data_IF_381877795620
#
_entry.id   IF_381877795620
#
_cell.length_a   1.000
_cell.length_b   1.000
_cell.length_c   1.000
_cell.angle_alpha   90.00
_cell.angle_beta   90.00
_cell.angle_gamma   90.00
#
_symmetry.space_group_name_H-M   'P 1'
#
loop_
_entity.id
_entity.type
_entity.pdbx_description
1 polymer ?
#
# COMPACT_ATOMS: atom_id res chain seq x y z
N UNK A 1 25.89 28.87 7.82
CA UNK A 1 24.78 28.88 7.35
C UNK A 1 23.29 28.23 8.16
N UNK A 2 22.38 28.26 8.93
CA UNK A 2 21.26 27.88 9.64
C UNK A 2 20.36 27.29 8.48
N UNK A 3 20.09 26.11 8.76
CA UNK A 3 19.29 25.63 8.01
C UNK A 3 18.05 25.93 7.94
N UNK A 4 16.84 26.32 7.24
CA UNK A 4 15.82 26.47 7.11
C UNK A 4 14.94 25.89 7.76
N UNK A 5 14.05 26.54 9.39
CA UNK A 5 13.49 26.06 10.27
C UNK A 5 12.51 25.75 9.32
N UNK A 6 12.17 24.05 9.56
CA UNK A 6 11.14 23.69 8.81
C UNK A 6 9.92 24.08 9.49
N UNK A 7 8.74 25.21 8.79
CA UNK A 7 7.80 25.68 9.51
C UNK A 7 6.88 24.51 10.39
N UNK A 8 6.62 23.07 9.36
CA UNK A 8 5.75 21.86 10.22
C UNK A 8 6.77 21.61 11.21
N UNK A 9 7.80 21.48 11.72
CA UNK A 9 8.82 20.89 12.38
C UNK A 9 8.01 20.78 14.30
N UNK A 10 7.22 21.53 14.48
CA UNK A 10 6.54 21.70 15.60
C UNK A 10 5.19 21.17 15.18
N UNK A 11 5.19 20.07 15.75
CA UNK A 11 4.00 19.14 15.76
C UNK A 11 2.70 19.79 16.81
N UNK A 12 2.31 20.80 17.70
CA UNK A 12 1.50 21.19 18.25
C UNK A 12 0.72 22.40 17.08
N UNK A 13 1.32 22.98 16.00
CA UNK A 13 0.95 23.95 14.95
C UNK A 13 0.71 23.40 13.81
N UNK A 14 0.65 22.10 13.85
CA UNK A 14 -0.50 22.23 12.13
C UNK A 14 -1.79 22.88 11.92
N UNK A 15 -1.62 23.64 11.93
CA UNK A 15 -3.09 24.87 11.49
C UNK A 15 -3.83 23.90 10.15
N UNK A 16 -5.24 23.45 10.49
CA UNK A 16 -6.00 23.03 9.53
C UNK A 16 -5.44 23.72 8.15
N UNK A 17 -5.01 24.55 7.87
CA UNK A 17 -5.10 25.12 7.18
C UNK A 17 -3.50 24.84 6.03
N UNK A 18 -2.77 24.11 6.87
CA UNK A 18 -0.94 23.71 6.24
C UNK A 18 -1.55 22.59 6.21
N UNK A 19 -2.65 21.45 6.46
CA UNK A 19 -2.76 20.33 6.52
C UNK A 19 -3.33 20.52 5.08
N UNK A 20 -4.27 20.99 4.60
CA UNK A 20 -4.91 21.35 3.48
C UNK A 20 -3.91 21.91 2.45
N UNK A 21 -3.10 22.69 2.62
CA UNK A 21 -2.20 23.09 1.75
C UNK A 21 -0.71 21.96 1.69
N UNK A 22 -0.83 20.82 2.19
CA UNK A 22 0.16 19.96 1.87
C UNK A 22 -0.47 18.80 1.08
N UNK A 23 -2.22 18.44 1.09
CA UNK A 23 -2.68 17.86 0.59
C UNK A 23 -2.80 19.10 -1.22
N UNK A 24 -2.58 19.61 -1.31
CA UNK A 24 -2.62 20.57 -2.76
C UNK A 24 -1.00 20.09 -3.12
N UNK A 25 -0.32 20.14 -2.40
CA UNK A 25 1.13 19.93 -2.54
C UNK A 25 1.24 18.37 -3.22
N UNK A 26 0.89 17.79 -2.29
CA UNK A 26 0.82 16.45 -2.90
C UNK A 26 -0.04 16.18 -3.82
N UNK A 27 -1.26 16.75 -4.09
CA UNK A 27 -1.55 16.08 -5.66
C UNK A 27 -0.71 16.80 -6.67
N UNK A 28 -0.42 17.78 -6.58
CA UNK A 28 0.64 18.41 -7.83
C UNK A 28 1.52 18.31 -7.91
N UNK A 29 2.36 17.15 -6.91
CA UNK A 29 3.86 16.20 -6.84
C UNK A 29 3.59 14.84 -7.95
N UNK A 30 2.07 14.30 -7.32
CA UNK A 30 1.81 13.33 -7.75
C UNK A 30 1.46 13.03 -9.19
N UNK A 31 1.13 14.16 -9.70
CA UNK A 31 0.40 14.34 -11.06
C UNK A 31 1.76 14.89 -12.37
N UNK A 32 2.84 16.00 -11.42
CA UNK A 32 4.03 15.72 -12.26
C UNK A 32 4.69 14.83 -12.51
N UNK A 33 4.28 13.62 -11.31
CA UNK A 33 5.39 12.33 -11.22
C UNK A 33 4.76 11.16 -12.28
N UNK A 34 3.69 11.19 -12.22
CA UNK A 34 3.15 10.34 -13.25
C UNK A 34 3.91 10.37 -15.12
N UNK A 35 3.89 9.31 -15.06
CA UNK A 35 4.50 9.43 -16.54
C UNK A 35 3.70 9.30 -17.58
N UNK A 36 3.29 9.53 -18.80
CA UNK A 36 2.44 9.95 -19.69
C UNK A 36 1.95 8.73 -20.28
N UNK A 37 2.37 7.38 -20.05
CA UNK A 37 1.72 6.14 -19.64
C UNK A 37 0.31 5.98 -18.44
N UNK A 38 0.48 7.12 -17.66
CA UNK A 38 -0.50 6.50 -16.36
C UNK A 38 0.02 5.80 -15.21
N UNK A 39 1.65 5.38 -15.24
CA UNK A 39 1.95 4.55 -14.28
C UNK A 39 2.58 5.73 -13.25
N UNK A 40 2.81 5.64 -11.71
CA UNK A 40 2.61 6.40 -11.03
C UNK A 40 4.32 5.60 -10.51
N UNK A 41 5.24 6.53 -10.59
CA UNK A 41 6.77 5.86 -10.19
C UNK A 41 6.65 6.06 -8.47
N UNK A 42 7.68 4.66 -8.04
CA UNK A 42 7.24 4.84 -6.75
C UNK A 42 8.18 5.98 -5.89
N UNK A 43 8.96 6.42 -6.64
CA UNK A 43 9.52 7.69 -6.18
C UNK A 43 10.38 8.38 -6.82
N UNK A 44 10.52 9.87 -6.88
CA UNK A 44 11.54 10.95 -7.44
C UNK A 44 12.69 10.97 -7.73
N UNK A 45 13.65 10.65 -8.43
CA UNK A 45 14.75 10.97 -7.93
C UNK A 45 15.48 9.67 -6.89
N UNK A 46 15.21 8.43 -6.96
CA UNK A 46 15.44 7.47 -5.81
C UNK A 46 15.55 6.15 -7.88
N UNK A 47 16.86 6.15 -7.92
CA UNK A 47 16.92 5.31 -9.03
C UNK A 47 16.44 4.02 -9.19
N UNK A 48 16.65 2.90 -8.03
CA UNK A 48 16.05 1.85 -7.91
C UNK A 48 14.53 2.03 -7.43
N UNK A 49 13.83 3.01 -7.52
CA UNK A 49 12.08 3.18 -7.01
C UNK A 49 11.98 3.78 -8.26
N UNK A 50 12.48 4.18 -9.83
CA UNK A 50 12.03 4.38 -11.01
C UNK A 50 10.86 3.34 -12.01
N UNK A 51 10.43 2.31 -10.97
CA UNK A 51 9.38 1.63 -11.26
C UNK A 51 7.97 1.62 -10.87
N UNK A 52 6.90 1.19 -11.42
CA UNK A 52 5.90 0.87 -10.76
C UNK A 52 5.14 0.03 -10.66
N UNK A 53 5.00 -0.47 -9.05
CA UNK A 53 4.19 -1.24 -8.21
C UNK A 53 2.44 -0.91 -8.05
N UNK A 54 2.31 -2.14 -8.38
CA UNK A 54 0.72 -2.03 -8.50
C UNK A 54 0.24 -1.52 -6.98
N UNK A 55 0.91 -2.63 -6.11
CA UNK A 55 0.91 -2.04 -4.24
C UNK A 55 0.50 -0.39 -4.30
N UNK A 56 1.94 0.21 -4.34
CA UNK A 56 2.24 1.66 -4.39
C UNK A 56 0.95 2.39 -5.16
N UNK A 57 1.00 2.28 -6.52
CA UNK A 57 0.09 3.21 -7.26
C UNK A 57 -1.39 2.55 -7.41
N UNK A 58 -1.63 1.58 -6.56
CA UNK A 58 -2.93 1.51 -5.94
C UNK A 58 -3.22 2.27 -4.92
N UNK A 59 -2.65 3.00 -4.09
CA UNK A 59 -3.18 3.81 -3.18
C UNK A 59 -2.26 5.11 -3.12
N UNK A 60 -1.85 4.99 -4.50
CA UNK A 60 -1.49 6.74 -4.47
C UNK A 60 -2.98 7.35 -5.50
N UNK A 61 -3.61 6.58 -6.37
CA UNK A 61 -4.68 6.20 -7.10
C UNK A 61 -5.95 6.62 -6.45
N UNK A 62 -5.62 5.69 -5.02
CA UNK A 62 -7.02 5.99 -3.77
C UNK A 62 -6.95 7.44 -3.75
N UNK A 63 -5.72 7.51 -2.67
CA UNK A 63 -5.11 9.16 -2.50
C UNK A 63 -5.91 10.26 -3.68
N UNK A 64 -5.20 9.61 -4.58
CA UNK A 64 -5.78 11.26 -5.74
C UNK A 64 -7.51 10.83 -6.30
N UNK A 65 -7.79 9.63 -5.98
CA UNK A 65 -9.10 9.58 -6.30
C UNK A 65 -10.08 10.27 -5.15
N UNK A 66 -9.70 10.16 -4.08
CA UNK A 66 -10.13 10.60 -2.96
C UNK A 66 -9.87 12.42 -2.72
N UNK A 67 -9.06 12.92 -3.46
CA UNK A 67 -8.63 14.38 -3.51
C UNK A 67 -9.35 15.03 -4.74
N UNK A 68 -10.29 14.39 -5.74
CA UNK A 68 -10.50 14.95 -6.86
C UNK A 68 -11.50 15.96 -6.77
N UNK A 69 -11.70 16.08 -5.43
CA UNK A 69 -12.81 18.51 -5.07
C UNK A 69 -11.03 19.12 -5.01
N UNK A 70 -9.81 19.12 -4.83
CA UNK A 70 -8.55 19.97 -4.45
C UNK A 70 -7.93 20.19 -6.22
N UNK A 71 -8.79 19.50 -7.05
CA UNK A 71 -7.75 20.00 -8.30
C UNK A 71 -8.59 19.54 -9.74
N UNK A 72 -9.03 19.99 -10.74
CA UNK A 72 -9.48 18.97 -11.97
C UNK A 72 -8.28 18.48 -12.93
N UNK A 73 -7.43 17.51 -12.03
CA UNK A 73 -6.77 16.79 -12.62
C UNK A 73 -6.55 15.19 -11.64
N UNK A 74 -6.85 15.34 -10.58
CA UNK A 74 -6.48 14.41 -9.62
C UNK A 74 -7.58 12.84 -10.00
N UNK A 75 -8.73 13.06 -10.48
CA UNK A 75 -9.24 12.00 -11.00
C UNK A 75 -8.91 10.84 -12.07
N UNK A 76 -8.36 12.07 -12.74
CA UNK A 76 -7.43 11.62 -14.19
C UNK A 76 -6.79 10.93 -14.08
N UNK A 77 -5.87 11.70 -13.27
CA UNK A 77 -4.59 10.77 -12.66
C UNK A 77 -5.01 9.64 -12.20
N UNK A 78 -5.92 9.74 -11.07
CA UNK A 78 -6.45 8.35 -10.95
C UNK A 78 -6.53 7.15 -11.55
N UNK A 79 -7.59 7.72 -13.08
CA UNK A 79 -8.12 6.67 -13.96
C UNK A 79 -6.80 6.73 -14.98
N UNK A 80 -5.87 7.42 -15.22
CA UNK A 80 -4.98 6.93 -15.74
C UNK A 80 -4.10 5.78 -15.60
N UNK A 81 -3.88 6.00 -14.09
CA UNK A 81 -3.11 4.74 -13.41
C UNK A 81 -3.87 3.53 -13.41
N UNK A 82 -5.56 3.24 -13.23
CA UNK A 82 -6.55 2.36 -13.66
C UNK A 82 -5.92 1.69 -15.12
N UNK A 83 -6.01 2.38 -15.82
CA UNK A 83 -6.07 2.55 -17.68
C UNK A 83 -4.71 1.70 -17.66
N UNK A 84 -3.36 2.27 -16.97
CA UNK A 84 -1.86 1.53 -17.30
C UNK A 84 -2.23 0.07 -16.81
N UNK A 85 -2.36 0.20 -15.37
CA UNK A 85 -3.11 -1.49 -14.82
C UNK A 85 -3.66 -2.24 -15.68
N UNK A 86 -4.66 -2.04 -16.20
CA UNK A 86 -5.58 -2.64 -17.24
C UNK A 86 -4.68 -3.21 -18.81
N UNK A 87 -4.21 -1.93 -18.88
CA UNK A 87 -3.31 -2.59 -20.59
C UNK A 87 -2.48 -3.55 -19.83
N UNK A 88 -1.57 -3.75 -18.73
CA UNK A 88 -0.60 -4.06 -18.35
C UNK A 88 -1.02 -5.69 -17.79
N UNK A 89 -2.22 -5.81 -17.18
CA UNK A 89 -2.95 -6.93 -17.00
C UNK A 89 -3.97 -8.22 -18.49
N UNK A 90 -4.33 -6.99 -19.38
CA UNK A 90 -4.32 -7.25 -20.60
C UNK A 90 -3.52 -7.85 -21.33
N UNK A 91 -2.57 -7.39 -21.58
CA UNK A 91 -1.15 -7.98 -22.14
C UNK A 91 -0.23 -9.44 -21.09
N UNK A 92 -0.98 -9.73 -19.93
CA UNK A 92 -0.27 -10.48 -19.50
C UNK A 92 -1.32 -11.98 -18.95
N UNK A 93 -2.82 -11.49 -19.84
CA UNK A 93 -3.52 -12.62 -19.35
C UNK A 93 -3.56 -13.77 -20.30
N UNK A 94 -2.61 -13.92 -21.38
CA UNK A 94 -2.14 -15.81 -21.90
C UNK A 94 -1.07 -16.21 -21.26
N UNK A 95 -0.01 -15.28 -20.55
CA UNK A 95 1.07 -16.09 -19.89
C UNK A 95 0.38 -16.57 -18.40
N UNK A 96 -0.88 -15.73 -18.01
CA UNK A 96 -1.57 -16.18 -16.70
C UNK A 96 -2.63 -17.27 -17.27
N UNK A 97 -2.81 -17.91 -17.81
CA UNK A 97 -3.85 -18.57 -18.38
C UNK A 97 -2.86 -19.67 -18.25
N UNK A 98 -1.79 -19.46 -19.23
CA UNK A 98 -1.13 -21.01 -18.96
C UNK A 98 -0.97 -21.43 -17.45
N UNK A 99 0.28 -20.30 -17.21
CA UNK A 99 0.33 -21.10 -15.69
C UNK A 99 -0.57 -21.17 -14.78
N UNK A 100 -1.86 -21.04 -14.78
CA UNK A 100 -3.21 -21.19 -14.10
C UNK A 100 -3.44 -22.85 -14.21
N UNK A 101 -3.56 -23.04 -15.91
CA UNK A 101 -3.28 -24.68 -16.11
C UNK A 101 -2.22 -25.32 -15.30
N UNK A 102 -1.32 -25.09 -15.58
CA UNK A 102 0.12 -25.88 -14.66
C UNK A 102 0.00 -25.75 -13.57
N UNK A 103 -0.52 -24.68 -13.06
CA UNK A 103 -0.52 -24.92 -11.64
C UNK A 103 -1.79 -25.90 -10.95
N UNK A 104 -2.62 -25.90 -11.52
CA UNK A 104 -3.81 -26.72 -11.52
C UNK A 104 -3.40 -28.63 -11.88
N UNK A 105 -2.40 -28.42 -12.60
CA UNK A 105 -1.57 -29.56 -12.63
C UNK A 105 -0.47 -30.42 -11.79
N UNK A 106 -0.65 -29.41 -10.46
CA UNK A 106 0.02 -29.94 -9.69
C UNK A 106 1.62 -29.01 -9.76
N UNK A 107 1.91 -28.14 -10.64
CA UNK A 107 3.40 -27.69 -11.15
C UNK A 107 3.62 -26.48 -9.73
N UNK A 108 4.58 -26.39 -9.89
CA UNK A 108 4.92 -25.18 -8.72
C UNK A 108 5.84 -24.51 -9.00
N UNK A 109 5.24 -23.29 -9.94
CA UNK A 109 5.96 -21.81 -10.65
C UNK A 109 7.13 -21.39 -9.44
N UNK A 110 7.97 -21.38 -11.08
CA UNK A 110 9.40 -20.81 -10.08
C UNK A 110 8.71 -18.91 -10.25
N UNK A 111 10.06 -18.01 -9.94
CA UNK A 111 9.62 -16.67 -9.46
C UNK A 111 9.71 -16.16 -10.81
N UNK A 112 10.24 -16.46 -11.92
CA UNK A 112 10.12 -15.80 -13.03
C UNK A 112 9.13 -16.05 -14.30
N UNK A 113 8.98 -17.40 -13.10
CA UNK A 113 7.39 -17.61 -13.95
C UNK A 113 5.86 -16.85 -13.50
N UNK A 114 6.09 -16.21 -12.32
CA UNK A 114 5.25 -15.19 -11.78
C UNK A 114 5.25 -14.24 -12.30
N UNK A 115 3.97 -13.72 -11.86
CA UNK A 115 4.02 -12.02 -12.27
C UNK A 115 4.59 -11.29 -11.43
N UNK A 116 5.30 -9.94 -12.20
CA UNK A 116 6.54 -9.36 -10.90
C UNK A 116 5.59 -8.39 -10.31
N UNK A 117 6.38 -7.83 -8.90
CA UNK A 117 5.84 -6.91 -7.85
C UNK A 117 6.11 -5.75 -8.47
N UNK A 118 7.28 -5.31 -9.51
CA UNK A 118 7.09 -3.97 -10.20
C UNK A 118 7.16 -4.18 -12.14
N UNK A 119 6.70 -2.91 -12.56
CA UNK A 119 7.12 -3.05 -13.78
C UNK A 119 7.33 -1.98 -14.42
N UNK A 120 7.90 -1.36 -15.11
CA UNK A 120 8.87 -0.76 -16.20
C UNK A 120 7.68 0.42 -16.04
N UNK A 121 8.02 1.93 -16.14
CA UNK A 121 6.38 2.50 -16.46
C UNK A 121 6.04 2.38 -17.73
N UNK A 122 6.44 1.80 -18.65
CA UNK A 122 5.26 1.15 -20.13
C UNK A 122 4.94 0.26 -19.51
N UNK A 123 4.88 -0.58 -18.20
CA UNK A 123 4.18 -2.13 -17.78
C UNK A 123 4.84 -3.30 -18.47
N UNK A 124 6.03 -2.96 -18.40
CA UNK A 124 6.96 -3.99 -19.48
C UNK A 124 7.56 -5.03 -18.13
N UNK A 125 7.83 -6.12 -18.38
CA UNK A 125 8.91 -7.27 -17.67
C UNK A 125 9.99 -6.10 -17.49
N UNK A 126 10.83 -6.61 -16.77
CA UNK A 126 12.64 -5.97 -16.15
C UNK A 126 13.18 -6.97 -15.35
N UNK A 127 14.19 -7.66 -16.39
CA UNK A 127 14.72 -8.69 -15.72
C UNK A 127 15.91 -8.36 -15.45
N UNK A 128 15.87 -8.45 -13.86
CA UNK A 128 17.32 -7.91 -12.97
C UNK A 128 16.89 -8.37 -11.64
N UNK A 129 18.55 -8.81 -11.03
CA UNK A 129 18.37 -9.24 -9.94
C UNK A 129 17.22 -8.73 -8.74
N UNK A 130 16.18 -8.00 -8.78
CA UNK A 130 15.10 -7.57 -7.98
C UNK A 130 14.20 -8.19 -7.89
N UNK A 131 13.53 -8.63 -6.39
CA UNK A 131 12.89 -9.62 -5.88
C UNK A 131 11.43 -9.79 -6.27
N UNK A 132 11.67 -9.96 -7.54
CA UNK A 132 9.45 -10.36 -8.17
C UNK A 132 8.48 -10.51 -7.66
N UNK A 133 8.68 -11.93 -7.01
CA UNK A 133 7.55 -12.29 -6.74
C UNK A 133 6.12 -11.93 -5.43
N UNK A 134 5.47 -11.13 -5.87
CA UNK A 134 4.43 -10.22 -4.57
C UNK A 134 3.37 -10.61 -5.53
N UNK A 135 2.15 -10.95 -4.61
CA UNK A 135 0.64 -10.72 -5.06
C UNK A 135 0.24 -10.12 -4.42
N UNK A 136 0.10 -9.04 -3.56
CA UNK A 136 -0.25 -8.26 -2.73
C UNK A 136 -1.04 -7.00 -3.42
N UNK A 137 -0.08 -6.64 -4.38
CA UNK A 137 -0.03 -5.49 -5.30
C UNK A 137 -1.66 -5.83 -6.46
N UNK A 138 -1.69 -6.79 -6.94
CA UNK A 138 -3.22 -7.32 -7.36
C UNK A 138 -4.26 -7.14 -6.86
N UNK A 139 -4.26 -7.71 -5.52
CA UNK A 139 -5.26 -7.45 -4.76
C UNK A 139 -5.80 -6.03 -4.26
N UNK A 140 -4.85 -5.57 -3.69
CA UNK A 140 -4.81 -4.01 -3.74
C UNK A 140 -5.25 -3.49 -5.29
N UNK A 141 -4.85 -3.53 -6.25
CA UNK A 141 -5.00 -2.99 -7.79
C UNK A 141 -6.74 -2.76 -7.35
N UNK A 142 -7.42 -4.46 -7.60
CA UNK A 142 -8.81 -4.54 -7.65
C UNK A 142 -9.68 -4.00 -7.03
N UNK A 143 -9.31 -3.76 -5.18
CA UNK A 143 -10.08 -2.81 -4.31
C UNK A 143 -9.50 -1.25 -5.02
N UNK A 144 -8.19 -1.16 -5.18
CA UNK A 144 -8.46 0.68 -5.44
C UNK A 144 -9.66 0.68 -6.40
N UNK A 145 -9.81 -0.27 -7.70
CA UNK A 145 -10.10 -0.10 -8.60
C UNK A 145 -11.75 0.52 -8.22
N UNK A 146 -12.00 -0.52 -7.45
CA UNK A 146 -13.50 -0.91 -7.40
C UNK A 146 -13.98 0.61 -6.58
N UNK A 147 -12.80 1.41 -5.67
CA UNK A 147 -12.88 2.45 -4.38
C UNK A 147 -13.77 3.44 -5.73
N UNK A 148 -12.15 3.59 -6.79
CA UNK A 148 -12.36 4.51 -7.76
C UNK A 148 -13.64 4.78 -8.62
N UNK A 149 -14.50 3.47 -9.62
CA UNK A 149 -15.04 3.62 -10.04
C UNK A 149 -16.43 3.52 -9.32
N UNK A 150 -16.96 3.07 -8.51
CA UNK A 150 -18.25 3.88 -7.03
C UNK A 150 -17.85 5.27 -6.73
N UNK A 151 -16.76 5.52 -6.95
CA UNK A 151 -16.73 6.94 -6.47
C UNK A 151 -17.20 8.18 -6.94
N UNK A 152 -16.67 7.98 -8.04
CA UNK A 152 -17.01 8.80 -9.49
C UNK A 152 -17.59 8.11 -10.37
N UNK A 153 -18.56 7.15 -10.03
CA UNK A 153 -19.57 6.71 -10.71
C UNK A 153 -19.18 6.02 -12.41
N UNK A 154 -17.68 5.45 -12.43
CA UNK A 154 -17.73 4.99 -13.58
C UNK A 154 -17.45 3.77 -14.04
N UNK A 155 -17.60 3.51 -15.64
CA UNK A 155 -18.02 2.19 -15.84
C UNK A 155 -16.86 1.01 -15.52
N UNK A 156 -17.15 -0.16 -15.31
CA UNK A 156 -16.19 -1.36 -14.94
C UNK A 156 -15.72 -1.88 -16.29
N UNK A 157 -16.60 -1.72 -17.40
CA UNK A 157 -16.36 -1.88 -19.18
C UNK A 157 -14.91 -2.24 -19.48
N UNK A 158 -14.39 -1.05 -19.07
CA UNK A 158 -12.83 -0.98 -20.06
C UNK A 158 -11.76 -1.82 -19.00
N UNK A 159 -12.02 -1.99 -18.08
CA UNK A 159 -11.22 -3.07 -16.80
C UNK A 159 -11.75 -4.31 -16.36
N UNK A 160 -12.86 -4.73 -16.89
CA UNK A 160 -12.94 -5.98 -16.46
C UNK A 160 -12.38 -7.29 -17.03
N UNK A 161 -12.27 -7.22 -18.03
CA UNK A 161 -10.52 -8.15 -18.81
C UNK A 161 -9.93 -8.22 -18.27
N UNK A 162 -8.95 -7.27 -17.56
CA UNK A 162 -7.68 -7.03 -16.75
C UNK A 162 -7.99 -7.30 -15.42
N UNK A 163 -9.23 -7.53 -14.92
CA UNK A 163 -9.51 -7.67 -13.46
C UNK A 163 -9.77 -9.11 -13.37
N UNK A 164 -10.58 -9.99 -14.36
CA UNK A 164 -10.71 -11.27 -14.54
C UNK A 164 -9.43 -11.60 -14.04
N UNK A 165 -8.20 -11.31 -15.49
CA UNK A 165 -7.08 -11.65 -15.10
C UNK A 165 -6.53 -11.53 -13.79
N UNK A 166 -6.33 -10.83 -13.03
CA UNK A 166 -6.17 -10.38 -11.60
C UNK A 166 -6.88 -11.41 -10.50
N UNK A 167 -8.31 -11.91 -11.00
CA UNK A 167 -9.06 -12.48 -10.29
C UNK A 167 -8.59 -14.17 -10.41
N UNK A 168 -8.13 -14.43 -11.53
CA UNK A 168 -7.60 -15.47 -11.74
C UNK A 168 -6.52 -16.10 -11.32
N UNK A 169 -5.73 -15.15 -11.66
CA UNK A 169 -4.45 -15.26 -10.88
C UNK A 169 -4.28 -15.27 -9.48
N UNK A 170 -4.68 -14.47 -8.87
CA UNK A 170 -4.96 -14.43 -7.17
C UNK A 170 -5.93 -15.38 -6.79
N UNK A 171 -6.59 -16.13 -7.59
CA UNK A 171 -7.34 -17.70 -7.18
C UNK A 171 -6.47 -18.78 -7.51
N UNK A 172 -5.29 -18.60 -8.31
CA UNK A 172 -4.17 -19.44 -8.53
C UNK A 172 -3.47 -19.65 -7.59
N UNK A 173 -2.80 -18.35 -7.27
CA UNK A 173 -1.47 -18.34 -6.46
C UNK A 173 -1.64 -17.38 -5.33
N UNK A 174 -2.75 -17.02 -4.94
CA UNK A 174 -3.01 -15.64 -4.18
C UNK A 174 -2.38 -16.23 -2.51
N UNK A 175 -2.43 -17.65 -2.52
CA UNK A 175 -2.23 -18.35 -0.81
C UNK A 175 -0.59 -18.92 -1.03
N UNK A 176 -0.29 -18.65 -2.16
CA UNK A 176 1.21 -19.73 -2.27
C UNK A 176 2.24 -18.38 -1.46
N UNK A 177 3.51 -19.20 -0.96
CA UNK A 177 4.57 -18.74 -0.26
C UNK A 177 5.20 -17.36 -1.24
N UNK A 178 4.88 -16.16 -0.90
CA UNK A 178 5.59 -14.81 -1.68
C UNK A 178 6.48 -13.96 -0.56
N UNK A 179 7.02 -13.23 -1.20
CA UNK A 179 7.54 -12.24 -0.42
C UNK A 179 6.40 -11.00 0.35
N UNK A 180 6.63 -10.54 1.75
CA UNK A 180 5.87 -9.42 1.74
C UNK A 180 5.50 -8.07 1.23
N UNK A 181 5.37 -7.27 1.90
CA UNK A 181 5.08 -5.65 1.21
C UNK A 181 7.21 -5.08 1.29
N UNK A 182 7.61 -5.95 1.70
CA UNK A 182 8.94 -5.32 2.16
C UNK A 182 9.96 -6.30 1.23
N UNK A 183 9.66 -6.92 0.41
CA UNK A 183 10.59 -7.92 -0.51
C UNK A 183 11.46 -8.93 -0.09
N UNK A 184 10.96 -8.79 1.90
CA UNK A 184 11.78 -10.27 2.05
C UNK A 184 10.67 -11.67 2.33
N UNK A 185 11.44 -12.13 2.88
CA UNK A 185 11.05 -13.33 3.85
C UNK A 185 9.90 -14.69 2.47
N UNK A 186 10.42 -14.72 1.58
CA UNK A 186 9.77 -15.47 0.11
C UNK A 186 9.22 -16.90 0.85
N UNK A 187 9.76 -17.84 1.69
CA UNK A 187 9.24 -18.88 1.77
C UNK A 187 8.42 -18.83 3.17
N UNK A 188 7.95 -17.57 3.24
CA UNK A 188 6.53 -17.40 4.17
C UNK A 188 5.15 -16.87 3.70
N UNK A 189 4.33 -17.37 4.16
CA UNK A 189 2.43 -16.80 3.91
C UNK A 189 2.44 -15.58 4.62
N UNK A 190 2.51 -13.88 4.22
CA UNK A 190 2.38 -13.15 5.11
C UNK A 190 0.56 -12.97 5.12
N UNK A 191 0.40 -12.74 6.56
CA UNK A 191 -1.00 -12.03 6.61
C UNK A 191 -1.52 -10.79 6.21
N UNK A 192 -0.37 -10.11 6.06
CA UNK A 192 -1.17 -8.19 5.03
C UNK A 192 -1.21 -8.82 3.57
N UNK A 193 -0.06 -9.73 2.88
CA UNK A 193 -0.72 -10.51 1.58
C UNK A 193 -1.57 -10.53 1.65
N UNK A 194 -2.36 -12.23 2.39
CA UNK A 194 -3.32 -12.70 2.52
C UNK A 194 -4.50 -11.91 2.63
N UNK A 195 -4.45 -10.50 3.51
CA UNK A 195 -5.37 -9.46 4.02
C UNK A 195 -5.93 -8.52 2.62
N UNK A 196 -5.02 -8.41 1.62
CA UNK A 196 -4.58 -7.30 0.38
C UNK A 196 -5.76 -8.23 -0.88
N UNK A 197 -4.99 -9.79 -0.87
CA UNK A 197 -5.93 -10.77 -1.83
C UNK A 197 -6.99 -11.40 -1.59
N UNK A 198 -7.91 -11.24 -0.37
CA UNK A 198 -8.76 -11.07 0.51
C UNK A 198 -10.04 -9.82 -0.20
N UNK A 199 -9.00 -8.70 0.50
CA UNK A 199 -9.96 -7.35 0.28
C UNK A 199 -10.20 -7.10 -1.47
N UNK A 200 -9.22 -7.45 -2.44
CA UNK A 200 -9.35 -7.83 -4.10
C UNK A 200 -10.24 -8.25 -4.45
N UNK A 201 -10.53 -9.49 -4.02
CA UNK A 201 -11.39 -10.52 -4.67
C UNK A 201 -12.53 -10.30 -4.12
N UNK A 202 -13.17 -10.21 -2.78
CA UNK A 202 -14.22 -9.28 -2.20
C UNK A 202 -14.39 -7.91 -3.43
N UNK A 203 -13.79 -7.33 -3.69
CA UNK A 203 -13.63 -6.22 -4.14
C UNK A 203 -14.00 -6.55 -5.62
N UNK A 204 -13.34 -7.21 -6.16
CA UNK A 204 -13.96 -7.95 -7.69
C UNK A 204 -15.43 -8.57 -7.71
N UNK A 205 -15.67 -9.38 -7.06
CA UNK A 205 -16.63 -9.88 -6.48
C UNK A 205 -18.07 -8.86 -6.52
N UNK A 206 -18.37 -7.84 -5.93
CA UNK A 206 -18.41 -6.83 -5.33
C UNK A 206 -19.07 -6.04 -7.18
N UNK A 207 -17.72 -5.98 -7.81
CA UNK A 207 -18.30 -5.41 -9.45
C UNK A 207 -18.48 -6.28 -10.17
N UNK A 208 -19.20 -7.78 -9.82
CA UNK A 208 -19.63 -8.66 -10.86
C UNK A 208 -18.30 -9.37 -11.89
N UNK A 209 -17.32 -9.46 -11.28
CA UNK A 209 -15.90 -10.15 -11.91
C UNK A 209 -15.92 -11.82 -11.02
N UNK A 210 -16.20 -12.23 -11.87
CA UNK A 210 -16.34 -13.88 -11.41
C UNK A 210 -16.62 -13.92 -9.81
N UNK A 211 -18.14 -13.48 -9.64
CA UNK A 211 -18.47 -13.36 -8.42
C UNK A 211 -18.06 -14.54 -7.85
N UNK A 212 -18.11 -16.06 -7.89
CA UNK A 212 -18.55 -17.29 -7.37
C UNK A 212 -17.12 -17.20 -7.14
N UNK A 213 -15.91 -17.62 -8.18
CA UNK A 213 -14.36 -18.31 -7.96
C UNK A 213 -13.87 -17.32 -6.81
N UNK A 214 -13.92 -15.78 -6.99
CA UNK A 214 -13.85 -14.48 -6.24
C UNK A 214 -14.14 -14.80 -4.75
N UNK A 215 -15.72 -14.91 -4.16
CA UNK A 215 -15.91 -15.18 -3.62
C UNK A 215 -15.74 -16.35 -2.43
N UNK A 216 -15.49 -17.54 -3.12
CA UNK A 216 -14.93 -18.72 -2.95
C UNK A 216 -13.56 -18.53 -2.32
N UNK A 217 -12.27 -18.12 -3.21
CA UNK A 217 -11.29 -17.98 -2.49
C UNK A 217 -11.14 -17.13 -1.53
N UNK A 218 -11.94 -16.08 -1.44
CA UNK A 218 -11.91 -14.93 -0.68
C UNK A 218 -11.94 -15.59 1.00
N UNK A 219 -13.47 -16.60 0.99
CA UNK A 219 -14.07 -17.35 2.09
C UNK A 219 -12.72 -18.07 2.21
N UNK A 220 -12.17 -18.78 1.48
CA UNK A 220 -10.76 -19.81 2.05
C UNK A 220 -9.65 -18.66 2.72
N UNK A 221 -9.04 -17.85 1.99
CA UNK A 221 -8.14 -16.83 3.01
C UNK A 221 -8.70 -16.48 4.25
N UNK A 222 -9.98 -16.01 4.20
CA UNK A 222 -10.57 -15.71 5.42
C UNK A 222 -10.30 -16.86 6.59
N UNK A 223 -10.91 -18.19 6.48
CA UNK A 223 -10.81 -19.56 6.85
C UNK A 223 -9.21 -19.33 7.28
N UNK A 224 -7.76 -19.67 6.23
CA UNK A 224 -6.60 -19.83 6.47
C UNK A 224 -6.28 -18.34 7.51
N UNK A 225 -6.68 -17.64 7.80
CA UNK A 225 -5.96 -16.71 8.64
C UNK A 225 -6.95 -17.08 9.72
N UNK A 226 -7.88 -17.43 9.77
CA UNK A 226 -8.22 -17.65 11.25
C UNK A 226 -7.91 -18.15 11.95
N UNK A 227 -7.72 -19.46 11.16
CA UNK A 227 -7.10 -21.11 11.69
C UNK A 227 -5.46 -20.78 12.02
N UNK A 228 -4.50 -20.03 11.56
CA UNK A 228 -3.09 -19.90 10.92
C UNK A 228 -2.61 -18.80 10.95
N UNK A 229 -3.25 -17.48 10.77
CA UNK A 229 -2.84 -16.23 10.89
C UNK A 229 -2.75 -15.26 12.02
N UNK A 230 -3.46 -16.04 13.09
CA UNK A 230 -3.96 -15.90 14.73
C UNK A 230 -2.88 -16.28 15.88
N UNK A 231 -2.63 -15.43 16.70
CA UNK A 231 -1.27 -15.99 17.84
C UNK A 231 -2.24 -15.44 18.99
N UNK A 232 -2.55 -15.93 20.27
CA UNK A 232 -3.24 -15.73 21.33
C UNK A 232 -4.15 -14.34 21.48
N UNK A 233 -5.02 -14.34 20.06
CA UNK A 233 -6.00 -13.03 19.59
C UNK A 233 -5.16 -11.91 18.75
N UNK A 234 -3.99 -12.06 18.36
CA UNK A 234 -3.25 -11.43 17.68
C UNK A 234 -2.82 -12.28 16.54
N UNK A 235 -3.38 -11.16 15.28
CA UNK A 235 -2.31 -11.42 13.58
C UNK A 235 -1.08 -11.67 14.23
N UNK A 236 -0.79 -12.19 13.07
CA UNK A 236 0.78 -13.05 12.54
C UNK A 236 1.05 -12.48 12.05
N UNK A 237 2.77 -11.77 11.65
CA UNK A 237 3.23 -10.94 10.71
C UNK A 237 3.32 -12.39 9.32
N UNK A 238 3.44 -13.42 9.54
CA UNK A 238 3.30 -14.25 8.57
C UNK A 238 2.93 -15.62 9.53
N UNK A 239 2.55 -16.67 8.97
CA UNK A 239 1.58 -18.11 9.17
C UNK A 239 2.75 -18.87 10.54
N UNK A 240 2.73 -19.05 11.33
CA UNK A 240 3.58 -19.80 12.39
C UNK A 240 4.35 -18.85 12.87
N UNK A 241 4.61 -17.22 12.74
CA UNK A 241 5.06 -16.44 13.12
C UNK A 241 4.24 -15.95 14.85
N UNK A 242 5.61 -15.48 15.35
CA UNK A 242 4.61 -15.06 16.90
C UNK A 242 5.23 -13.76 16.85
N UNK A 243 5.86 -12.78 15.97
CA UNK A 243 5.71 -11.12 15.37
C UNK A 243 4.60 -10.94 15.15
N UNK A 244 4.79 -9.06 14.94
CA UNK A 244 3.77 -8.50 14.34
C UNK A 244 4.73 -7.42 13.11
N UNK A 245 3.62 -7.05 12.41
CA UNK A 245 4.43 -6.37 11.39
C UNK A 245 3.13 -4.96 11.16
N UNK A 246 3.14 -3.68 10.85
CA UNK A 246 2.69 -2.58 11.26
C UNK A 246 1.35 -2.71 10.09
N UNK A 247 1.89 -3.41 9.01
CA UNK A 247 1.16 -3.76 7.89
C UNK A 247 -0.47 -4.06 8.01
N UNK A 248 -0.17 -5.34 9.53
CA UNK A 248 -1.44 -5.91 9.48
C UNK A 248 -2.77 -5.09 9.94
N UNK A 249 -2.65 -3.69 10.03
CA UNK A 249 -3.59 -3.14 10.50
C UNK A 249 -4.32 -2.96 9.08
N UNK A 250 -4.16 -3.22 7.55
CA UNK A 250 -4.53 -3.15 6.89
C UNK A 250 -5.91 -4.45 6.66
N UNK A 251 -5.76 -5.84 7.70
CA UNK A 251 -6.22 -6.10 7.68
C UNK A 251 -7.83 -6.21 8.00
N UNK A 252 -8.19 -5.20 8.33
CA UNK A 252 -8.99 -4.44 8.77
C UNK A 252 -9.56 -3.18 7.91
N UNK A 253 -8.66 -2.47 8.04
CA UNK A 253 -9.19 -0.83 6.75
C UNK A 253 -8.01 -1.02 6.13
N UNK A 254 -8.00 -0.82 4.58
CA UNK A 254 -8.91 -0.84 3.89
C UNK A 254 -9.54 -2.87 3.61
N UNK A 255 -8.90 -3.79 3.84
CA UNK A 255 -9.42 -4.78 3.21
C UNK A 255 -10.56 -5.89 3.74
N UNK A 256 -11.08 -5.30 5.43
CA UNK A 256 -12.06 -5.44 5.42
C UNK A 256 -11.93 -7.15 6.06
N UNK A 257 -11.15 -7.75 6.26
CA UNK A 257 -10.78 -9.36 6.29
C UNK A 257 -11.47 -9.43 8.12
N UNK A 258 -11.23 -8.31 9.00
CA UNK A 258 -11.30 -8.43 10.29
C UNK A 258 -12.14 -7.17 10.41
N UNK A 259 -13.26 -7.27 11.73
CA UNK A 259 -14.10 -6.18 11.73
C UNK A 259 -13.07 -5.10 12.15
N UNK A 260 -12.94 -3.44 11.83
CA UNK A 260 -11.95 -2.67 12.71
C UNK A 260 -12.24 -2.51 14.70
N UNK A 261 -13.26 -3.11 14.74
CA UNK A 261 -13.52 -2.71 16.24
C UNK A 261 -13.78 -4.06 17.13
N UNK A 262 -13.10 -5.17 16.29
CA UNK A 262 -13.46 -6.43 16.24
C UNK A 262 -12.12 -6.72 17.32
N UNK A 263 -12.23 -7.61 18.60
CA UNK A 263 -11.81 -8.03 19.35
C UNK A 263 -9.57 -8.65 18.65
N UNK A 264 -9.77 -9.45 17.65
CA UNK A 264 -8.65 -9.93 17.49
C UNK A 264 -7.88 -8.62 16.80
N UNK A 265 -8.20 -7.69 15.44
CA UNK A 265 -7.90 -6.75 15.05
C UNK A 265 -7.71 -5.20 16.28
N UNK A 266 -8.89 -5.12 17.78
CA UNK A 266 -8.26 -4.49 18.60
C UNK A 266 -6.95 -4.58 18.78
N UNK A 267 -6.87 -6.12 19.72
CA UNK A 267 -5.68 -6.64 20.24
C UNK A 267 -4.45 -6.37 19.29
N UNK A 268 -4.36 -6.82 17.82
CA UNK A 268 -3.70 -6.11 17.08
C UNK A 268 -2.89 -4.87 16.60
N UNK A 269 -3.78 -3.72 16.55
CA UNK A 269 -3.83 -3.01 16.71
C UNK A 269 -3.07 -2.23 17.55
N UNK A 270 -3.31 -2.40 19.24
CA UNK A 270 -2.50 -2.57 20.05
C UNK A 270 -1.77 -2.74 20.67
N UNK A 271 -1.24 -4.02 19.50
CA UNK A 271 0.37 -4.78 19.84
C UNK A 271 1.25 -4.21 19.00
N UNK A 272 0.98 -3.82 17.70
CA UNK A 272 1.47 -2.84 16.66
C UNK A 272 1.89 -1.88 16.98
N UNK A 273 0.94 -0.66 18.00
CA UNK A 273 1.14 0.30 18.27
C UNK A 273 1.73 0.27 19.95
N UNK A 274 2.12 -0.37 20.95
CA UNK A 274 3.00 -0.43 21.82
C UNK A 274 4.81 -1.34 21.13
N UNK A 275 4.59 -1.78 20.37
CA UNK A 275 5.86 -2.62 19.45
C UNK A 275 6.24 -1.43 18.29
N UNK A 276 5.80 -0.55 18.24
CA UNK A 276 6.31 -0.57 16.26
C UNK A 276 6.02 1.16 16.41
N UNK A 277 5.09 0.87 16.88
CA UNK A 277 4.73 3.34 17.42
C UNK A 277 5.57 4.02 18.46
N UNK A 278 6.11 4.96 18.02
CA UNK A 278 6.79 5.59 18.66
C UNK A 278 5.85 6.94 19.43
N UNK A 279 6.53 7.81 20.55
CA UNK A 279 5.87 9.17 21.41
C UNK A 279 5.65 10.22 19.70
N UNK A 280 4.78 10.89 19.51
CA UNK A 280 4.27 11.83 18.54
C UNK A 280 4.20 10.75 17.29
N UNK A 281 3.89 9.73 16.70
CA UNK A 281 2.90 9.17 15.89
C UNK A 281 4.05 8.09 15.01
N UNK A 282 5.46 8.48 14.99
CA UNK A 282 5.97 7.42 13.52
C UNK A 282 5.86 5.95 14.24
N UNK A 283 5.77 5.16 13.23
CA UNK A 283 5.72 4.01 12.80
C UNK A 283 6.51 3.07 12.20
N UNK A 284 7.17 1.57 12.64
CA UNK A 284 8.23 1.10 12.29
C UNK A 284 7.58 -0.18 11.16
N UNK A 285 8.45 -0.14 10.45
CA UNK A 285 7.63 -2.02 9.80
C UNK A 285 7.49 -3.18 10.85
N UNK A 286 8.44 -3.38 11.36
CA UNK A 286 8.77 -4.74 12.18
C UNK A 286 9.62 -4.20 12.92
N UNK A 287 9.96 -5.00 14.30
CA UNK A 287 10.91 -5.24 15.33
C UNK A 287 12.24 -5.98 14.40
N UNK A 288 13.19 -5.27 14.37
CA UNK A 288 14.48 -5.95 14.28
C UNK A 288 14.53 -5.29 12.20
N UNK A 289 13.75 -4.67 11.85
CA UNK A 289 14.09 -3.96 10.69
C UNK A 289 15.31 -3.36 10.44
N UNK A 290 16.21 -3.38 9.80
CA UNK A 290 17.53 -2.90 9.57
C UNK A 290 17.96 -1.95 7.76
N UNK A 291 16.93 -2.05 6.93
CA UNK A 291 16.70 -1.44 5.85
C UNK A 291 16.67 0.25 6.35
N UNK A 292 17.68 0.92 5.69
CA UNK A 292 17.89 2.06 6.10
C UNK A 292 18.36 2.52 7.35
N UNK A 293 18.60 1.27 8.39
CA UNK A 293 18.35 1.20 10.13
C UNK A 293 17.19 1.24 11.05
N UNK A 294 16.13 0.92 9.96
CA UNK A 294 14.51 0.59 10.30
C UNK A 294 14.20 1.85 10.79
N UNK A 295 13.80 3.38 9.88
CA UNK A 295 13.01 4.17 10.28
C UNK A 295 11.66 4.63 10.29
N UNK A 296 11.14 5.06 10.58
CA UNK A 296 9.50 5.13 11.26
C UNK A 296 9.00 5.91 9.29
N UNK A 297 8.11 5.28 9.16
CA UNK A 297 7.41 5.25 7.85
C UNK A 297 6.23 6.18 7.75
N UNK A 298 6.31 7.51 7.01
CA UNK A 298 4.80 7.99 7.09
C UNK A 298 3.60 6.75 6.30
N UNK A 299 3.99 5.95 5.68
CA UNK A 299 2.82 5.59 4.92
C UNK A 299 1.83 4.19 5.93
N UNK A 300 2.82 3.98 7.01
CA UNK A 300 2.28 3.07 8.49
C UNK A 300 1.79 4.08 9.32
N UNK A 301 2.27 5.03 9.48
CA UNK A 301 1.27 6.23 10.41
C UNK A 301 0.09 6.57 10.11
N UNK A 302 -0.55 6.48 8.56
CA UNK A 302 -1.31 6.46 7.85
C UNK A 302 -2.07 5.46 8.16
N UNK A 303 -1.77 4.26 7.45
CA UNK A 303 -2.59 3.40 7.68
C UNK A 303 -3.27 2.96 9.19
N UNK A 304 -2.36 3.12 10.18
CA UNK A 304 -2.96 3.40 12.04
C UNK A 304 -3.87 4.29 12.23
N UNK A 305 -3.16 5.74 11.46
CA UNK A 305 -4.59 6.36 11.56
C UNK A 305 -6.11 6.55 10.65
N UNK A 306 -5.62 5.81 9.89
CA UNK A 306 -6.96 5.59 9.16
C UNK A 306 -7.74 4.47 9.72
N UNK A 307 -7.11 3.25 10.23
CA UNK A 307 -7.68 2.61 11.05
C UNK A 307 -8.67 3.00 12.56
N UNK A 308 -8.01 4.16 12.88
CA UNK A 308 -8.48 4.94 14.18
C UNK A 308 -9.56 5.85 13.91
N UNK A 309 -9.38 6.33 12.63
CA UNK A 309 -10.41 7.24 11.90
C UNK A 309 -11.77 6.65 11.97
N UNK A 310 -11.47 5.34 11.71
CA UNK A 310 -12.76 4.12 11.02
C UNK A 310 -13.09 3.79 12.23
N UNK A 311 -12.32 3.23 13.50
CA UNK A 311 -12.49 2.92 14.50
C UNK A 311 -13.20 3.85 15.55
N UNK A 312 -13.45 5.34 14.82
CA UNK A 312 -13.75 6.05 15.74
C UNK A 312 -13.03 6.89 17.11
N UNK A 313 -11.26 6.56 17.09
CA UNK A 313 -10.66 7.54 17.67
C UNK A 313 -9.86 8.32 16.81
N UNK A 314 -10.69 9.37 16.73
CA UNK A 314 -10.38 10.45 15.70
C UNK A 314 -8.94 11.55 15.65
N UNK A 315 -9.36 11.70 17.33
CA UNK A 315 -8.05 12.53 17.89
C UNK A 315 -6.49 11.58 17.75
N UNK A 316 -6.38 10.61 17.82
CA UNK A 316 -5.72 9.38 17.52
C UNK A 316 -4.92 9.31 16.18
N UNK A 317 -6.07 9.68 15.32
CA UNK A 317 -5.58 9.58 13.87
C UNK A 317 -5.68 11.14 13.45
N UNK A 318 -5.64 12.28 13.76
CA UNK A 318 -5.63 13.27 13.41
C UNK A 318 -3.96 13.62 13.78
N UNK A 319 -3.97 13.26 15.24
CA UNK A 319 -2.14 13.28 15.70
C UNK A 319 -1.26 12.02 14.78
N UNK A 320 -1.78 11.28 13.95
CA UNK A 320 -0.72 10.86 13.54
C UNK A 320 -0.67 11.43 12.04
N UNK A 321 -1.81 11.97 11.56
CA UNK A 321 -1.77 13.12 10.30
C UNK A 321 -0.94 14.09 10.20
N UNK A 322 -0.79 14.53 11.68
CA UNK A 322 -0.18 15.68 11.69
C UNK A 322 1.16 15.36 12.02
N UNK A 323 1.39 14.23 12.63
CA UNK A 323 3.18 13.69 12.35
C UNK A 323 3.43 13.16 10.97
N UNK A 324 2.56 12.51 9.78
CA UNK A 324 2.85 12.17 8.70
C UNK A 324 3.71 13.89 8.02
N UNK A 325 2.54 14.97 8.20
CA UNK A 325 2.99 16.48 7.67
C UNK A 325 4.34 17.30 8.31
N UNK A 326 4.32 16.87 9.67
CA UNK A 326 5.85 16.92 10.18
C UNK A 326 7.25 16.71 9.58
N UNK A 327 6.97 15.71 8.86
CA UNK A 327 7.74 14.72 8.14
C UNK A 327 8.35 15.41 6.91
N UNK A 328 7.23 16.48 6.26
CA UNK A 328 7.45 16.79 4.96
C UNK A 328 8.38 17.66 5.06
N UNK A 329 9.40 18.37 4.02
CA UNK A 329 10.49 19.00 3.89
C UNK A 329 9.93 20.64 3.51
N UNK A 330 10.95 21.46 3.41
CA UNK A 330 10.53 22.78 3.35
C UNK A 330 9.93 23.01 1.53
N UNK A 331 9.44 22.02 1.07
CA UNK A 331 9.02 21.73 -0.06
C UNK A 331 8.00 21.08 -0.19
N UNK A 332 7.15 20.55 1.11
CA UNK A 332 6.43 19.65 1.14
C UNK A 332 6.30 18.02 0.62
N UNK A 333 7.59 17.41 0.62
CA UNK A 333 8.14 16.64 0.04
C UNK A 333 8.12 15.18 0.89
N UNK A 334 7.15 14.69 1.02
CA UNK A 334 7.15 13.37 1.85
C UNK A 334 8.46 12.37 1.96
N UNK A 335 8.79 12.01 2.95
CA UNK A 335 9.94 10.94 2.53
C UNK A 335 9.45 9.49 2.57
N UNK A 336 10.33 8.55 2.34
CA UNK A 336 9.78 6.93 2.59
C UNK A 336 9.53 6.89 4.34
N UNK A 337 11.15 6.81 5.26
CA UNK A 337 10.97 6.87 6.19
C UNK A 337 12.06 8.18 7.10
N UNK A 338 11.88 8.55 8.17
CA UNK A 338 12.48 9.07 9.49
C UNK A 338 12.94 8.45 10.31
N UNK A 339 14.31 8.99 11.00
CA UNK A 339 14.34 8.59 12.35
C UNK A 339 13.79 9.19 13.68
N UNK A 340 13.94 8.06 14.78
CA UNK A 340 14.68 7.85 15.24
C UNK A 340 14.41 6.21 14.62
N UNK A 341 15.71 5.50 14.37
CA UNK A 341 16.21 4.35 13.51
C UNK A 341 16.17 3.56 14.87
N UNK A 342 16.03 1.97 14.30
CA UNK A 342 16.05 0.94 14.85
C UNK A 342 17.70 0.52 15.28
N UNK A 343 18.21 0.48 14.10
CA UNK A 343 19.38 -0.21 13.73
C UNK A 343 20.35 1.22 13.37
N UNK A 344 20.67 2.11 13.75
CA UNK A 344 21.63 3.30 13.42
C UNK A 344 22.95 2.77 12.62
N UNK A 345 23.26 2.00 13.15
CA UNK A 345 24.62 1.11 12.67
C UNK A 345 24.54 0.62 11.12
N UNK A 346 23.21 0.11 10.90
CA UNK A 346 23.28 -0.22 9.54
C UNK A 346 22.96 0.74 8.63
N UNK A 347 22.82 2.34 9.00
CA UNK A 347 22.20 3.33 7.74
C UNK A 347 23.26 3.32 6.94
N UNK A 348 24.57 3.19 7.36
CA UNK A 348 25.64 3.55 6.32
C UNK A 348 25.89 2.73 5.05
N UNK A 349 25.78 1.01 5.40
CA UNK A 349 25.38 0.08 4.29
C UNK A 349 24.99 0.25 3.14
N UNK A 350 23.88 1.31 3.74
CA UNK A 350 22.11 1.57 2.45
C UNK A 350 22.52 2.34 1.92
N UNK A 351 23.14 3.66 2.71
CA UNK A 351 23.55 5.01 2.09
C UNK A 351 24.47 4.76 1.06
N UNK A 352 25.41 3.63 1.12
CA UNK A 352 26.79 3.39 0.46
C UNK A 352 25.97 2.77 -1.21
N UNK A 353 24.90 1.98 -0.62
CA UNK A 353 24.45 0.75 -1.72
C UNK A 353 24.02 2.22 -2.57
N UNK A 354 22.93 2.33 -2.19
CA UNK A 354 21.92 3.06 -2.91
C UNK A 354 21.70 4.92 -2.71
N UNK A 355 22.51 5.29 -1.96
CA UNK A 355 22.34 6.85 -1.65
C UNK A 355 21.45 7.25 -0.56
N UNK A 356 21.14 8.34 0.18
CA UNK A 356 19.58 8.40 0.68
C UNK A 356 18.56 7.49 0.52
N UNK A 357 17.62 7.19 1.37
CA UNK A 357 16.39 6.79 1.16
C UNK A 357 15.04 7.62 0.10
N UNK A 358 14.47 7.32 -0.13
CA UNK A 358 13.66 7.70 -0.71
C UNK A 358 12.86 8.95 -0.76
N UNK A 359 12.92 10.00 -1.15
CA UNK A 359 12.43 11.15 -0.68
C UNK A 359 12.43 12.47 -2.21
N UNK A 360 10.87 12.89 -2.73
CA UNK A 360 9.52 12.02 -1.85
C UNK A 360 9.74 10.39 -2.30
N UNK A 361 9.02 9.84 -1.83
CA UNK A 361 8.15 8.36 -1.88
C UNK A 361 6.52 8.74 -2.02
N UNK A 362 6.12 8.45 -3.66
CA UNK A 362 4.97 9.10 -4.06
C UNK A 362 3.53 7.89 -3.25
N UNK A 363 3.82 6.62 -2.65
CA UNK A 363 2.91 6.48 -1.52
C UNK A 363 2.57 6.87 -0.42
N UNK A 364 3.75 7.60 0.03
CA UNK A 364 3.37 8.47 1.40
C UNK A 364 2.73 9.58 0.84
N UNK A 365 2.83 10.42 -0.09
CA UNK A 365 1.78 11.45 -0.77
C UNK A 365 0.67 10.98 -0.75
N UNK A 366 0.17 9.76 -1.75
CA UNK A 366 -0.84 8.94 -1.58
C UNK A 366 -1.50 8.59 -0.70
N UNK A 367 -0.94 8.41 0.77
CA UNK A 367 -1.91 7.75 1.53
C UNK A 367 -2.02 8.37 2.81
N UNK A 368 -0.87 9.98 2.54
CA UNK A 368 -1.43 11.31 3.31
C UNK A 368 -2.79 11.51 3.05
N UNK A 369 -2.98 11.77 1.30
CA UNK A 369 -4.49 12.34 0.86
C UNK A 369 -5.45 11.07 1.41
N UNK A 370 -5.24 9.92 1.39
CA UNK A 370 -6.37 8.91 1.93
C UNK A 370 -6.85 9.54 3.35
N UNK A 371 -5.53 9.73 4.27
CA UNK A 371 -5.94 9.95 5.69
C UNK A 371 -6.60 11.60 5.80
N UNK A 372 -6.02 12.07 5.30
CA UNK A 372 -6.39 13.86 5.35
C UNK A 372 -7.51 13.73 4.59
N UNK A 373 -8.18 13.18 3.28
CA UNK A 373 -9.76 12.91 2.92
C UNK A 373 -10.78 12.12 4.24
N UNK A 374 -10.09 11.28 5.05
CA UNK A 374 -10.98 10.28 5.99
C UNK A 374 -11.29 11.40 7.33
N UNK A 375 -10.36 12.13 7.27
CA UNK A 375 -10.56 13.19 8.43
C UNK A 375 -11.04 14.60 7.97
N UNK A 376 -11.81 14.72 6.94
CA UNK A 376 -12.60 15.56 6.56
C UNK A 376 -11.51 16.88 6.18
N UNK A 377 -9.83 16.89 5.90
CA UNK A 377 -8.90 17.67 5.44
C UNK A 377 -9.00 18.99 4.03
N UNK A 378 -9.84 17.90 3.21
CA UNK A 378 -10.04 18.36 1.68
C UNK A 378 -11.45 18.92 1.83
N UNK A 379 -12.20 18.56 2.45
CA UNK A 379 -13.42 19.36 2.33
C UNK A 379 -13.51 20.87 2.36
N UNK A 380 -13.94 21.76 1.53
CA UNK A 380 -14.00 23.03 1.39
C UNK A 380 -14.55 24.02 2.52
N UNK A 381 -14.01 24.20 3.26
CA UNK A 381 -14.09 25.40 4.36
C UNK A 381 -15.80 26.43 4.02
#
# INVERSE_FOLDING_TARGET
MAEPVNPLSVAADADPGRLAELAEVSVTLIAQAQDPSGAYPAAIGFPPYGFCWFRDGAFVAEGMSRAGGLGRGAVESATAFHDWCARVLTREAPAVEELIARVAAGSQPADSELLPARYTLAGEWHDDDWWNYQVDGYGTWLWALRSHLSRWDLPLAPYAAAAETAVRYLVAVGALTCRDWWEEHRDQTHVSTLATVYGGLRAAASLGVLPGPATSAADEIAALVATEGVHDGVLRKWLGSTAVDASLVVAGVPFGLLPPTGPVLTATVARVSSELSTPGGGVHRYVGDTFYGGGQWPILAAFLGWHHAVAGSQERAMELLRWIASTADSAGRLPEQVPPLLAPDRLSEWTQRWGPSAHPLLWSHGMYLILASELGVLDPK
#
